data_IF_867651114403
#
_entry.id   IF_867651114403
#
_cell.length_a   1.000
_cell.length_b   1.000
_cell.length_c   1.000
_cell.angle_alpha   90.00
_cell.angle_beta   90.00
_cell.angle_gamma   90.00
#
_symmetry.space_group_name_H-M   'P 1'
#
loop_
_entity.id
_entity.type
_entity.pdbx_description
1 polymer ?
#
# COMPACT_ATOMS: atom_id res chain seq x y z
N UNK A 1 30.59 -37.88 -11.74
CA UNK A 1 31.10 -36.87 -12.19
C UNK A 1 30.84 -36.42 -13.81
N UNK A 2 29.78 -35.43 -13.91
CA UNK A 2 29.74 -34.74 -15.15
C UNK A 2 28.84 -33.51 -14.55
N UNK A 3 29.72 -32.77 -14.87
CA UNK A 3 29.23 -31.35 -14.35
C UNK A 3 28.55 -30.57 -16.11
N UNK A 4 26.71 -30.48 -15.57
CA UNK A 4 26.08 -29.38 -16.37
C UNK A 4 26.29 -27.87 -15.72
N UNK A 5 27.90 -27.19 -16.52
CA UNK A 5 27.12 -25.99 -16.51
C UNK A 5 25.78 -25.17 -17.27
N UNK A 6 24.83 -24.49 -16.87
CA UNK A 6 23.85 -23.73 -16.98
C UNK A 6 24.43 -22.53 -17.09
N UNK A 7 24.23 -21.84 -18.28
CA UNK A 7 24.67 -20.41 -18.22
C UNK A 7 23.08 -19.34 -17.82
N UNK A 8 24.23 -18.26 -17.23
CA UNK A 8 23.23 -16.92 -16.57
C UNK A 8 23.02 -16.23 -17.90
N UNK A 9 22.05 -16.20 -17.75
CA UNK A 9 20.87 -15.37 -19.04
C UNK A 9 21.02 -13.93 -18.59
N UNK A 10 21.94 -12.91 -19.20
CA UNK A 10 22.74 -11.24 -19.23
C UNK A 10 21.23 -10.52 -19.21
N UNK A 11 20.53 -9.97 -18.42
CA UNK A 11 19.69 -8.84 -18.72
C UNK A 11 20.21 -7.52 -18.66
N UNK A 12 20.20 -6.49 -19.17
CA UNK A 12 20.95 -5.15 -19.40
C UNK A 12 20.24 -4.32 -18.68
N UNK A 13 21.21 -4.22 -17.71
CA UNK A 13 20.94 -2.69 -16.71
C UNK A 13 20.90 -1.66 -17.78
N UNK A 14 19.84 -0.67 -17.38
CA UNK A 14 19.24 0.61 -17.80
C UNK A 14 20.53 1.63 -17.51
N UNK A 15 21.36 2.35 -17.97
CA UNK A 15 21.91 3.40 -17.36
C UNK A 15 21.64 4.77 -16.30
N UNK A 16 21.68 5.04 -15.29
CA UNK A 16 20.75 6.19 -14.88
C UNK A 16 21.47 7.76 -15.44
N UNK A 17 20.98 8.42 -16.01
CA UNK A 17 20.48 10.03 -15.80
C UNK A 17 21.29 10.89 -14.64
N UNK A 18 22.16 11.34 -15.15
CA UNK A 18 22.22 12.49 -14.15
C UNK A 18 21.60 13.73 -14.39
N UNK A 19 21.28 14.55 -12.98
CA UNK A 19 20.65 15.62 -13.60
C UNK A 19 21.72 17.00 -13.76
N UNK A 20 21.49 18.02 -13.83
CA UNK A 20 22.21 19.42 -13.84
C UNK A 20 22.11 20.08 -13.32
N UNK A 21 22.79 21.08 -12.68
CA UNK A 21 22.91 21.94 -11.81
C UNK A 21 22.51 23.20 -11.92
N UNK A 22 22.09 23.68 -10.63
CA UNK A 22 21.19 24.75 -11.33
C UNK A 22 22.04 26.21 -10.43
N UNK A 23 22.41 27.53 -11.43
CA UNK A 23 23.18 28.38 -11.21
C UNK A 23 22.03 29.43 -10.62
N UNK A 24 22.36 29.93 -9.47
CA UNK A 24 21.65 31.12 -8.56
C UNK A 24 22.28 32.17 -9.09
N UNK A 25 21.62 33.10 -9.52
CA UNK A 25 22.08 34.83 -9.92
C UNK A 25 21.42 35.87 -8.62
N UNK A 26 22.57 36.28 -7.99
CA UNK A 26 22.25 37.06 -7.02
C UNK A 26 22.13 38.50 -7.93
N UNK A 27 21.28 39.60 -7.70
CA UNK A 27 21.50 40.76 -7.81
C UNK A 27 21.08 41.67 -6.80
N UNK A 28 21.73 42.70 -6.76
CA UNK A 28 21.86 43.49 -5.17
C UNK A 28 21.49 44.65 -5.44
N UNK A 29 20.64 45.59 -4.16
CA UNK A 29 20.81 46.75 -4.06
C UNK A 29 19.85 47.73 -4.80
N UNK A 30 19.54 48.67 -4.51
CA UNK A 30 19.58 50.10 -3.80
C UNK A 30 18.68 50.39 -2.91
N UNK A 31 18.98 51.20 -1.56
CA UNK A 31 18.25 52.30 -0.56
C UNK A 31 17.91 53.21 -1.22
N UNK A 32 16.87 54.47 -0.94
CA UNK A 32 17.01 55.69 -0.63
C UNK A 32 15.63 56.46 0.10
N UNK A 33 16.07 56.32 1.44
CA UNK A 33 16.14 57.25 2.43
C UNK A 33 14.54 58.20 2.44
N UNK A 34 14.25 58.01 3.73
CA UNK A 34 13.25 58.77 4.51
C UNK A 34 12.66 60.17 4.53
N UNK A 35 11.53 60.96 5.11
CA UNK A 35 11.63 62.20 6.08
C UNK A 35 9.83 62.56 6.15
N UNK A 36 9.62 62.75 7.48
CA UNK A 36 8.90 63.40 8.27
C UNK A 36 6.96 63.16 7.71
N UNK A 37 6.71 62.79 8.79
CA UNK A 37 5.60 64.22 9.69
C UNK A 37 4.64 64.90 9.85
N UNK A 38 3.20 64.46 10.80
CA UNK A 38 2.07 65.22 11.09
C UNK A 38 1.21 66.13 9.97
N UNK A 39 0.42 65.10 9.86
CA UNK A 39 -1.35 66.00 10.44
C UNK A 39 -2.62 65.38 10.39
N UNK A 40 -3.39 65.76 11.12
CA UNK A 40 -4.88 64.53 11.34
C UNK A 40 -5.58 65.45 10.18
N UNK A 41 -6.79 64.81 9.69
CA UNK A 41 -8.31 64.96 9.31
C UNK A 41 -8.94 63.40 9.47
N UNK A 42 -10.08 63.18 10.02
CA UNK A 42 -10.58 61.89 9.71
C UNK A 42 -11.88 62.65 8.85
N UNK A 43 -11.85 61.70 7.68
CA UNK A 43 -12.97 61.63 6.73
C UNK A 43 -13.84 60.26 6.78
N UNK A 44 -14.64 60.28 6.73
CA UNK A 44 -15.71 59.17 6.93
C UNK A 44 -15.39 57.87 6.17
N UNK A 45 -15.58 56.52 7.03
CA UNK A 45 -15.40 55.45 6.34
C UNK A 45 -16.07 55.16 5.38
N UNK A 46 -16.29 55.45 4.05
CA UNK A 46 -16.73 54.61 2.94
C UNK A 46 -17.11 53.17 3.37
N UNK A 47 -18.00 52.49 3.48
CA UNK A 47 -17.88 50.69 3.73
C UNK A 47 -17.74 49.84 2.77
N UNK A 48 -16.45 50.10 2.36
CA UNK A 48 -16.00 48.74 1.28
C UNK A 48 -16.56 47.61 1.81
N UNK A 49 -17.41 47.20 1.28
CA UNK A 49 -17.90 45.63 1.52
C UNK A 49 -16.87 44.74 1.60
N UNK A 50 -16.45 43.50 2.44
CA UNK A 50 -14.97 42.57 2.06
C UNK A 50 -15.17 42.01 0.53
N UNK A 51 -14.28 41.73 -0.62
CA UNK A 51 -14.52 40.97 -1.61
C UNK A 51 -15.20 39.56 -0.87
N UNK A 52 -16.31 39.31 -1.81
CA UNK A 52 -16.76 37.91 -1.21
C UNK A 52 -15.94 36.72 -1.69
N UNK A 53 -15.48 35.95 -0.33
CA UNK A 53 -14.16 34.35 -0.38
C UNK A 53 -14.84 33.98 -1.88
N UNK A 54 -14.60 33.56 -2.57
CA UNK A 54 -14.67 32.70 -3.46
C UNK A 54 -14.76 31.11 -2.89
N UNK A 55 -15.78 30.67 -3.62
CA UNK A 55 -16.02 29.11 -2.84
C UNK A 55 -15.39 28.46 -3.56
N UNK A 56 -14.00 27.72 -2.68
CA UNK A 56 -13.17 27.20 -3.14
C UNK A 56 -13.67 26.08 -4.45
N UNK A 57 -12.80 26.27 -5.35
CA UNK A 57 -12.98 25.27 -6.47
C UNK A 57 -13.21 23.99 -6.27
N UNK A 58 -14.25 23.23 -6.46
CA UNK A 58 -14.44 22.06 -6.77
C UNK A 58 -13.34 20.91 -6.92
N UNK A 59 -12.33 20.63 -6.31
CA UNK A 59 -11.44 19.95 -7.22
C UNK A 59 -12.39 18.44 -8.18
N UNK A 60 -11.66 18.31 -8.97
CA UNK A 60 -13.02 17.74 -10.40
C UNK A 60 -12.65 16.31 -9.47
N UNK A 61 -14.05 15.34 -9.16
CA UNK A 61 -13.77 14.12 -8.47
C UNK A 61 -12.76 13.31 -9.40
N UNK A 62 -12.08 12.28 -9.18
CA UNK A 62 -11.55 10.99 -10.14
C UNK A 62 -12.71 10.65 -10.93
N UNK A 63 -13.01 10.98 -12.24
CA UNK A 63 -13.84 10.35 -13.18
C UNK A 63 -13.63 8.66 -13.38
N UNK A 64 -14.44 7.84 -12.87
CA UNK A 64 -13.95 6.54 -13.27
C UNK A 64 -14.48 6.38 -14.51
N UNK A 65 -13.81 6.71 -15.64
CA UNK A 65 -13.56 5.66 -16.80
C UNK A 65 -13.72 4.57 -17.04
N UNK A 66 -15.30 4.01 -16.85
CA UNK A 66 -15.46 2.91 -16.96
C UNK A 66 -15.27 2.11 -18.33
N UNK A 67 -14.22 1.70 -18.48
CA UNK A 67 -13.64 1.12 -19.33
C UNK A 67 -14.45 -0.38 -19.60
N UNK A 68 -15.19 -0.30 -20.39
CA UNK A 68 -15.30 -1.77 -20.90
C UNK A 68 -14.77 -3.13 -20.23
N UNK A 69 -15.58 -3.73 -19.44
CA UNK A 69 -14.45 -4.21 -17.74
C UNK A 69 -14.76 -6.13 -18.91
N UNK A 70 -13.48 -6.38 -19.00
CA UNK A 70 -13.36 -7.43 -19.71
C UNK A 70 -13.98 -8.78 -18.41
N UNK A 71 -15.02 -9.72 -19.26
CA UNK A 71 -15.57 -10.82 -19.08
C UNK A 71 -13.54 -11.60 -18.49
N UNK A 72 -13.81 -11.55 -17.27
CA UNK A 72 -12.47 -12.55 -16.97
C UNK A 72 -12.57 -13.20 -15.40
N UNK A 73 -11.63 -14.08 -15.02
CA UNK A 73 -11.81 -14.81 -13.90
C UNK A 73 -11.48 -14.36 -12.85
N UNK A 74 -11.49 -14.97 -11.39
CA UNK A 74 -10.60 -14.41 -10.21
C UNK A 74 -9.26 -15.21 -10.62
N UNK A 75 -8.05 -14.82 -10.82
CA UNK A 75 -7.17 -15.48 -10.78
C UNK A 75 -6.07 -14.92 -9.62
N UNK A 76 -6.66 -14.33 -8.87
CA UNK A 76 -6.25 -14.14 -7.12
C UNK A 76 -7.03 -13.89 -6.14
N UNK A 77 -6.84 -14.56 -4.77
CA UNK A 77 -7.91 -13.41 -4.27
C UNK A 77 -7.55 -14.18 -2.67
N UNK A 78 -7.49 -12.87 -1.56
CA UNK A 78 -6.84 -13.19 -0.02
C UNK A 78 -8.50 -13.15 0.86
N UNK A 79 -8.62 -13.28 1.66
CA UNK A 79 -9.60 -12.95 2.88
C UNK A 79 -8.57 -12.78 4.03
N UNK A 80 -8.93 -11.55 4.22
CA UNK A 80 -8.55 -10.93 5.82
C UNK A 80 -8.75 -11.11 6.61
N UNK A 81 -8.79 -11.44 8.01
CA UNK A 81 -9.89 -11.47 9.22
C UNK A 81 -9.05 -11.03 10.00
N UNK A 82 -8.94 -9.83 11.12
CA UNK A 82 -8.97 -9.84 12.16
C UNK A 82 -10.04 -10.07 13.39
N UNK A 83 -9.48 -10.69 14.54
CA UNK A 83 -10.10 -10.65 15.61
C UNK A 83 -10.60 -9.47 16.41
N UNK A 84 -10.32 -8.09 16.16
CA UNK A 84 -10.81 -6.68 16.74
C UNK A 84 -12.24 -7.29 16.84
N UNK A 85 -13.17 -5.87 17.57
CA UNK A 85 -14.24 -5.74 17.69
C UNK A 85 -14.81 -4.57 17.52
N UNK A 86 -13.97 -3.61 17.16
CA UNK A 86 -13.87 -2.12 16.58
C UNK A 86 -14.83 -1.59 15.48
N UNK A 87 -16.18 -1.18 15.77
CA UNK A 87 -17.03 -0.85 14.93
C UNK A 87 -16.66 0.56 14.01
N UNK A 88 -15.79 1.29 14.64
CA UNK A 88 -15.17 2.17 14.03
C UNK A 88 -13.60 2.49 12.82
N UNK A 89 -13.00 0.66 13.65
CA UNK A 89 -12.28 0.17 12.07
C UNK A 89 -12.73 -0.61 11.41
N UNK A 90 -13.89 -1.07 11.65
CA UNK A 90 -15.15 -1.93 10.98
C UNK A 90 -15.19 -1.06 9.46
N UNK A 91 -15.83 0.57 9.61
CA UNK A 91 -15.38 1.39 8.59
C UNK A 91 -15.26 1.84 8.05
N UNK A 92 -13.69 1.69 8.78
CA UNK A 92 -12.46 2.22 8.06
C UNK A 92 -12.44 1.81 6.54
N UNK A 93 -12.15 0.49 7.02
CA UNK A 93 -12.14 -1.06 6.26
C UNK A 93 -12.90 -0.64 5.22
N UNK A 94 -14.27 -0.85 5.30
CA UNK A 94 -15.45 -0.23 4.17
C UNK A 94 -14.87 0.60 3.41
N UNK A 95 -15.08 2.06 3.63
CA UNK A 95 -14.32 2.83 3.63
C UNK A 95 -13.20 2.77 2.22
N UNK A 96 -11.97 2.45 3.11
CA UNK A 96 -10.94 2.02 2.09
C UNK A 96 -11.11 0.36 1.07
N UNK A 97 -11.99 -0.83 1.33
CA UNK A 97 -12.26 -1.71 0.70
C UNK A 97 -13.09 -0.71 -1.09
N UNK A 98 -13.80 0.06 -0.72
CA UNK A 98 -14.77 0.87 -1.43
C UNK A 98 -13.97 1.68 -2.47
N UNK A 99 -12.73 2.49 -2.22
CA UNK A 99 -11.75 3.12 -2.41
C UNK A 99 -11.59 2.60 -3.98
N UNK A 100 -10.57 1.13 -3.50
CA UNK A 100 -10.34 0.17 -4.77
C UNK A 100 -11.21 -0.51 -4.91
N UNK A 101 -12.43 -0.58 -5.11
CA UNK A 101 -12.94 -1.43 -5.29
C UNK A 101 -13.22 -1.11 -7.17
N UNK A 102 -13.47 -2.04 -7.78
CA UNK A 102 -13.75 -1.67 -9.66
C UNK A 102 -12.69 -0.95 -10.23
N UNK A 103 -11.65 -0.62 -9.36
CA UNK A 103 -10.42 0.18 -10.08
C UNK A 103 -9.78 -1.51 -11.45
N UNK A 104 -9.53 -0.87 -12.49
CA UNK A 104 -9.13 -1.32 -13.56
C UNK A 104 -7.32 -0.86 -13.80
N UNK A 105 -6.47 -2.06 -13.50
CA UNK A 105 -5.10 -1.85 -13.78
C UNK A 105 -4.37 -2.42 -15.50
N UNK A 106 -4.18 -1.05 -16.26
CA UNK A 106 -4.22 -1.12 -17.58
C UNK A 106 -2.89 -2.00 -17.42
N UNK A 107 -2.42 -2.49 -18.90
CA UNK A 107 -1.37 -3.14 -19.17
C UNK A 107 0.03 -2.33 -19.24
N UNK A 108 1.18 -2.78 -18.35
CA UNK A 108 1.62 -1.76 -17.74
C UNK A 108 1.80 -0.90 -16.80
N UNK A 109 0.44 -0.67 -16.25
CA UNK A 109 0.23 0.54 -15.12
C UNK A 109 0.74 0.25 -13.82
N UNK A 110 1.02 0.71 -13.25
CA UNK A 110 1.12 0.68 -11.72
C UNK A 110 0.24 1.45 -11.21
N UNK A 111 -0.67 0.38 -10.01
CA UNK A 111 -1.49 1.04 -8.94
C UNK A 111 -0.98 1.67 -7.56
N UNK A 112 -1.46 2.59 -7.25
CA UNK A 112 -0.82 3.12 -5.94
C UNK A 112 -1.95 3.37 -4.94
N UNK A 113 -2.12 2.20 -3.70
CA UNK A 113 -2.77 2.34 -2.85
C UNK A 113 -3.51 3.99 -2.39
N UNK A 114 -2.22 4.32 -1.52
CA UNK A 114 -1.99 5.25 -1.29
C UNK A 114 -2.90 6.91 -2.62
N UNK A 115 -2.87 6.66 -3.68
CA UNK A 115 -3.08 7.23 -4.79
C UNK A 115 -4.96 7.37 -4.32
N UNK A 116 -5.24 6.30 -3.86
CA UNK A 116 -6.78 5.57 -4.01
C UNK A 116 -7.68 6.06 -2.65
N UNK A 117 -6.98 5.45 -1.63
CA UNK A 117 -7.36 5.87 0.23
C UNK A 117 -6.94 7.04 0.06
N UNK A 118 -5.75 7.87 -0.38
CA UNK A 118 -5.56 9.51 0.13
C UNK A 118 -4.87 9.57 1.69
N UNK A 119 -4.76 10.75 2.28
CA UNK A 119 -4.67 10.85 3.84
C UNK A 119 -5.72 10.85 4.30
N UNK A 120 -5.62 9.99 5.33
CA UNK A 120 -6.75 9.46 6.26
C UNK A 120 -7.01 10.41 7.52
N UNK A 121 -5.73 10.96 7.11
CA UNK A 121 -5.87 12.21 8.79
C UNK A 121 -6.50 13.36 8.39
N UNK A 122 -6.88 13.87 7.31
CA UNK A 122 -7.52 14.78 6.61
C UNK A 122 -8.59 14.88 5.92
N UNK A 123 -9.23 12.93 6.00
CA UNK A 123 -10.68 12.68 5.18
C UNK A 123 -11.42 12.10 7.18
N UNK A 124 -12.49 13.29 7.44
CA UNK A 124 -13.02 13.25 8.13
C UNK A 124 -14.27 12.26 7.72
N UNK A 125 -13.92 11.38 7.08
CA UNK A 125 -14.63 10.04 7.08
C UNK A 125 -14.07 8.53 7.81
N UNK A 126 -12.71 9.03 7.45
CA UNK A 126 -12.20 8.04 8.28
C UNK A 126 -12.09 7.87 9.88
N UNK A 127 -12.63 7.29 10.97
CA UNK A 127 -12.52 6.92 12.09
C UNK A 127 -11.07 6.60 13.20
N UNK A 128 -10.99 7.61 14.18
CA UNK A 128 -9.91 6.79 14.97
C UNK A 128 -10.23 5.39 15.45
N UNK A 129 -9.29 4.51 15.63
CA UNK A 129 -9.31 3.15 15.60
C UNK A 129 -7.76 2.77 16.00
N UNK A 130 -7.51 1.87 16.44
CA UNK A 130 -6.41 1.04 16.98
C UNK A 130 -5.50 0.91 15.49
N UNK A 131 -4.12 1.47 15.94
CA UNK A 131 -3.05 1.83 14.35
C UNK A 131 -2.23 1.52 15.19
N UNK A 132 -1.15 0.90 14.42
CA UNK A 132 0.64 0.61 15.31
C UNK A 132 1.44 1.93 14.59
N UNK A 133 1.71 2.52 15.82
CA UNK A 133 3.30 3.72 16.09
C UNK A 133 4.21 3.37 16.84
N UNK A 134 5.26 3.14 15.97
CA UNK A 134 6.82 2.92 16.70
C UNK A 134 6.73 1.43 17.49
N UNK A 135 5.49 0.47 17.34
CA UNK A 135 5.94 -0.59 17.93
C UNK A 135 4.76 -0.93 19.26
N UNK A 136 4.10 0.27 19.15
CA UNK A 136 3.13 0.04 20.08
C UNK A 136 1.46 0.31 19.42
N UNK A 137 0.51 -0.19 20.09
CA UNK A 137 -0.96 0.30 19.42
C UNK A 137 -1.59 1.45 19.98
N UNK A 138 -1.98 2.64 19.17
CA UNK A 138 -2.75 4.08 19.58
C UNK A 138 -3.64 3.92 18.94
N UNK A 139 -5.08 4.85 19.47
CA UNK A 139 -5.57 5.51 18.53
C UNK A 139 -5.26 6.32 17.45
N UNK A 140 -5.32 6.20 16.16
CA UNK A 140 -5.38 7.12 15.29
C UNK A 140 -6.28 7.02 13.88
N UNK A 141 -6.22 7.96 13.16
CA UNK A 141 -7.50 7.85 12.08
C UNK A 141 -6.93 7.08 10.70
N UNK A 142 -7.87 6.37 10.68
CA UNK A 142 -7.92 5.38 9.48
C UNK A 142 -7.57 3.63 10.31
N UNK A 143 -7.32 3.68 11.69
CA UNK A 143 -6.95 1.75 11.92
C UNK A 143 -7.81 1.13 10.88
N UNK A 144 -6.90 0.01 10.82
CA UNK A 144 -7.41 -1.03 10.24
C UNK A 144 -7.15 -0.57 8.80
N UNK A 145 -7.01 0.19 7.79
CA UNK A 145 -6.57 0.22 6.40
C UNK A 145 -5.61 -0.80 5.93
N UNK A 146 -4.22 -0.99 6.93
CA UNK A 146 -3.31 -1.85 6.17
C UNK A 146 -4.00 -3.11 6.16
N UNK A 147 -4.97 -3.36 7.01
CA UNK A 147 -6.31 -4.99 6.07
C UNK A 147 -6.20 -5.10 4.93
N UNK A 148 -6.50 -4.07 4.37
CA UNK A 148 -7.13 -3.65 2.93
C UNK A 148 -6.16 -3.85 2.34
N UNK A 149 -4.77 -3.43 2.26
CA UNK A 149 -3.26 -3.18 1.54
C UNK A 149 -2.77 -4.43 1.68
N UNK A 150 -2.87 -5.51 2.64
CA UNK A 150 -2.64 -6.85 3.25
C UNK A 150 -3.00 -7.61 2.23
N UNK A 151 -4.57 -7.82 2.16
CA UNK A 151 -5.32 -8.16 1.40
C UNK A 151 -5.05 -8.14 -0.38
N UNK A 152 -4.98 -6.66 -0.37
CA UNK A 152 -4.65 -6.76 -1.77
C UNK A 152 -3.49 -6.86 -2.28
N UNK A 153 -2.72 -7.22 -1.30
CA UNK A 153 -0.69 -7.66 -1.50
C UNK A 153 -0.57 -9.46 -1.97
N UNK A 154 -1.43 -10.28 -0.95
CA UNK A 154 -1.19 -11.25 -1.05
C UNK A 154 -2.21 -11.59 -1.99
N UNK A 155 -3.66 -11.34 -2.63
CA UNK A 155 -4.34 -11.41 -3.89
C UNK A 155 -3.41 -10.86 -5.17
N UNK A 156 -2.55 -9.72 -5.10
CA UNK A 156 -1.67 -9.47 -6.00
C UNK A 156 -0.67 -10.29 -6.36
N UNK A 157 0.07 -10.94 -5.60
CA UNK A 157 0.89 -12.31 -5.49
C UNK A 157 0.28 -13.64 -5.94
N UNK A 158 -0.86 -13.59 -6.22
CA UNK A 158 -1.52 -15.16 -6.67
C UNK A 158 -1.99 -14.73 -7.61
N UNK A 159 -2.27 -13.58 -8.17
CA UNK A 159 -2.80 -13.26 -9.78
C UNK A 159 -1.06 -12.90 -10.44
N UNK A 160 -0.16 -13.01 -10.33
CA UNK A 160 0.79 -12.96 -10.65
C UNK A 160 1.38 -11.37 -10.97
N UNK A 161 1.04 -10.39 -10.47
CA UNK A 161 1.29 -8.85 -10.40
C UNK A 161 2.30 -8.19 -10.19
N UNK A 162 3.45 -7.33 -10.70
CA UNK A 162 4.62 -7.27 -10.30
C UNK A 162 4.32 -6.37 -9.00
N UNK A 163 4.73 -6.93 -7.72
CA UNK A 163 5.02 -6.21 -6.81
C UNK A 163 6.27 -5.07 -6.98
N UNK A 164 6.06 -3.81 -6.95
CA UNK A 164 7.00 -2.50 -7.21
C UNK A 164 7.51 -1.85 -5.68
N UNK A 165 6.73 -1.41 -4.65
CA UNK A 165 6.49 -1.29 -3.74
C UNK A 165 5.71 -2.31 -2.60
N UNK A 166 6.19 -2.11 -1.77
CA UNK A 166 5.67 -3.22 -0.06
C UNK A 166 6.71 -2.70 0.95
N UNK A 167 6.16 -2.87 1.83
CA UNK A 167 6.72 -2.26 3.64
C UNK A 167 6.26 -3.14 4.55
N UNK A 168 6.79 -4.31 5.15
CA UNK A 168 6.28 -4.94 6.12
C UNK A 168 5.92 -3.90 7.60
N UNK A 169 4.62 -4.64 8.37
CA UNK A 169 4.80 -4.22 9.79
C UNK A 169 6.05 -4.29 10.43
N UNK A 170 6.70 -3.32 11.70
CA UNK A 170 6.91 -4.13 12.80
C UNK A 170 6.33 -4.71 13.69
N UNK A 171 5.50 -5.49 13.59
CA UNK A 171 4.99 -6.45 14.87
C UNK A 171 3.55 -7.06 14.08
N UNK A 172 3.97 -8.83 13.39
CA UNK A 172 3.02 -9.16 12.65
C UNK A 172 1.52 -8.83 13.32
N UNK A 173 0.51 -9.02 11.91
CA UNK A 173 -0.62 -9.22 11.94
C UNK A 173 -1.33 -9.80 11.95
N UNK A 174 -2.68 -10.04 12.98
CA UNK A 174 -3.71 -11.28 13.10
C UNK A 174 -4.25 -11.63 12.03
N UNK A 175 -4.13 -10.82 10.57
CA UNK A 175 -4.85 -11.19 9.63
C UNK A 175 -4.06 -11.64 8.73
N UNK A 176 -2.79 -11.94 8.46
CA UNK A 176 -1.62 -12.65 7.64
C UNK A 176 -1.02 -13.78 8.03
N UNK A 177 -0.13 -14.68 7.75
CA UNK A 177 0.72 -14.97 7.60
C UNK A 177 1.98 -13.93 7.73
N UNK A 178 2.71 -14.39 8.44
CA UNK A 178 4.06 -13.21 8.94
C UNK A 178 4.84 -13.59 7.60
N UNK A 179 5.70 -12.31 6.83
CA UNK A 179 6.32 -11.80 6.19
C UNK A 179 5.08 -11.66 5.16
N UNK A 180 3.65 -11.61 4.97
CA UNK A 180 3.05 -11.03 4.21
C UNK A 180 2.05 -10.66 4.08
N UNK A 181 1.90 -9.47 5.15
CA UNK A 181 1.76 -8.07 5.34
C UNK A 181 2.15 -6.86 4.51
N UNK A 182 1.19 -6.03 3.95
CA UNK A 182 1.29 -4.59 3.63
C UNK A 182 1.27 -3.40 4.55
N UNK A 183 2.18 -2.83 4.89
CA UNK A 183 1.72 -1.82 5.50
C UNK A 183 1.46 -0.29 4.62
N UNK A 184 1.31 0.62 5.60
CA UNK A 184 0.96 1.88 4.70
C UNK A 184 1.67 3.07 5.51
N UNK A 185 1.93 3.92 5.31
CA UNK A 185 1.86 5.47 5.69
C UNK A 185 1.99 6.45 4.62
N UNK A 186 1.13 7.01 4.53
CA UNK A 186 0.60 8.48 3.87
C UNK A 186 1.69 8.98 3.51
N UNK A 187 2.05 9.32 1.73
CA UNK A 187 3.12 10.13 1.50
C UNK A 187 4.64 9.84 2.13
N UNK A 188 4.84 8.07 2.44
CA UNK A 188 6.31 7.93 2.86
C UNK A 188 6.19 6.39 2.12
N UNK A 189 5.22 5.72 2.97
CA UNK A 189 5.42 3.87 2.51
C UNK A 189 3.62 3.45 1.56
N UNK A 190 3.94 3.17 0.51
CA UNK A 190 2.64 2.43 0.08
C UNK A 190 2.92 0.92 -0.77
N UNK A 191 1.44 0.52 -0.90
CA UNK A 191 1.71 -0.54 -1.81
C UNK A 191 1.52 -0.55 -3.06
N UNK A 192 2.37 -0.36 -3.75
CA UNK A 192 2.46 -0.36 -5.35
C UNK A 192 2.48 -1.60 -6.27
N UNK A 193 1.77 -1.66 -6.80
CA UNK A 193 1.50 -3.31 -7.58
C UNK A 193 1.18 -2.75 -9.39
N UNK A 194 2.07 -3.50 -10.11
CA UNK A 194 1.58 -3.27 -11.35
C UNK A 194 1.76 -4.70 -12.52
N UNK A 195 0.49 -3.82 -12.98
CA UNK A 195 0.50 -5.07 -14.17
C UNK A 195 1.22 -5.20 -15.24
N UNK A 196 2.23 -6.33 -15.45
CA UNK A 196 2.85 -6.51 -16.36
C UNK A 196 2.57 -7.18 -17.26
N UNK A 197 1.34 -7.11 -17.32
CA UNK A 197 0.71 -8.53 -18.57
C UNK A 197 0.22 -7.41 -19.36
N UNK A 198 -0.45 -8.06 -20.97
CA UNK A 198 -0.73 -7.67 -21.83
C UNK A 198 -2.70 -7.18 -22.04
N UNK A 199 -2.78 -7.56 -21.26
CA UNK A 199 -4.22 -7.77 -20.68
C UNK A 199 -4.87 -6.81 -19.57
N UNK A 200 -6.05 -6.04 -19.33
CA UNK A 200 -6.90 -5.38 -18.02
C UNK A 200 -7.11 -6.18 -16.89
N UNK A 201 -6.54 -5.85 -16.15
CA UNK A 201 -6.88 -6.12 -14.28
C UNK A 201 -7.80 -5.40 -13.55
N UNK A 202 -8.87 -6.18 -12.82
CA UNK A 202 -9.47 -5.69 -12.73
C UNK A 202 -9.75 -5.56 -10.81
N UNK A 203 -9.43 -5.21 -9.67
CA UNK A 203 -9.32 -4.70 -8.30
C UNK A 203 -11.05 -5.24 -7.99
N UNK A 204 -11.41 -6.20 -7.44
CA UNK A 204 -12.63 -6.20 -6.57
C UNK A 204 -12.55 -6.52 -4.99
N UNK A 205 -13.50 -5.44 -4.20
CA UNK A 205 -12.84 -5.55 -2.81
C UNK A 205 -14.15 -5.01 -1.78
N UNK A 206 -13.97 -6.16 -0.67
CA UNK A 206 -15.45 -5.57 0.22
C UNK A 206 -14.73 -5.58 1.31
N UNK A 207 -15.10 -5.14 2.35
CA UNK A 207 -15.20 -5.18 3.77
C UNK A 207 -16.76 -5.64 4.18
N UNK A 208 -16.57 -6.62 5.18
CA UNK A 208 -18.24 -6.72 6.43
C UNK A 208 -17.70 -7.22 7.54
N UNK A 209 -17.72 -6.11 8.27
CA UNK A 209 -17.10 -6.12 9.66
C UNK A 209 -16.17 -6.47 9.79
N UNK A 210 -15.38 -7.12 10.19
CA UNK A 210 -13.41 -7.14 10.25
C UNK A 210 -13.06 -7.96 9.05
N UNK A 211 -14.08 -9.01 8.26
CA UNK A 211 -13.69 -9.47 6.93
C UNK A 211 -13.23 -8.18 6.13
N UNK A 212 -11.85 -8.57 5.30
CA UNK A 212 -11.72 -7.79 3.91
C UNK A 212 -11.27 -9.16 2.84
N UNK A 213 -11.90 -8.81 1.85
CA UNK A 213 -11.86 -9.76 0.64
C UNK A 213 -11.43 -8.95 -0.36
N UNK A 214 -10.33 -9.52 -1.22
CA UNK A 214 -9.51 -8.69 -2.17
C UNK A 214 -9.76 -10.01 -3.37
N UNK A 215 -10.00 -9.30 -4.00
CA UNK A 215 -9.96 -10.41 -5.48
C UNK A 215 -9.25 -9.72 -6.83
N UNK A 216 -8.68 -10.30 -7.54
CA UNK A 216 -7.92 -9.75 -8.98
C UNK A 216 -8.78 -10.59 -10.09
N UNK A 217 -9.17 -9.69 -11.00
CA UNK A 217 -9.83 -10.40 -12.21
C UNK A 217 -9.27 -10.17 -13.60
N UNK A 218 -8.96 -11.07 -14.18
CA UNK A 218 -8.28 -11.16 -15.43
C UNK A 218 -8.06 -12.64 -16.15
N UNK A 219 -7.20 -12.41 -17.24
CA UNK A 219 -7.64 -13.09 -18.29
C UNK A 219 -6.98 -14.98 -17.85
N UNK A 220 -7.79 -15.67 -17.28
CA UNK A 220 -7.00 -16.67 -17.06
C UNK A 220 -5.73 -17.25 -17.26
N UNK A 221 -5.01 -17.73 -15.80
CA UNK A 221 -3.68 -18.31 -16.25
C UNK A 221 -3.90 -19.45 -16.91
N UNK A 222 -2.56 -20.10 -17.64
CA UNK A 222 -2.16 -20.89 -18.28
C UNK A 222 -3.08 -22.41 -18.06
N UNK A 223 -3.33 -23.42 -18.28
CA UNK A 223 -4.23 -24.26 -17.68
C UNK A 223 -3.36 -25.08 -16.95
N UNK A 224 -3.97 -25.52 -15.89
CA UNK A 224 -3.56 -26.49 -14.74
C UNK A 224 -2.25 -25.45 -13.80
N UNK A 225 -2.03 -24.28 -14.23
CA UNK A 225 -1.23 -23.11 -13.27
C UNK A 225 -1.93 -22.96 -11.77
N UNK A 226 -1.47 -22.69 -10.98
CA UNK A 226 -2.42 -21.88 -10.10
C UNK A 226 -0.60 -21.21 -9.22
N UNK A 227 -0.81 -20.14 -8.45
CA UNK A 227 0.19 -19.28 -7.48
C UNK A 227 -0.16 -18.91 -6.15
N UNK A 228 0.02 -19.36 -5.18
CA UNK A 228 0.21 -19.13 -4.09
C UNK A 228 1.17 -17.87 -3.65
N UNK A 229 1.01 -17.72 -2.12
CA UNK A 229 1.67 -16.39 -1.29
C UNK A 229 1.79 -17.51 -0.21
N UNK A 230 3.46 -17.69 0.46
CA UNK A 230 4.08 -18.38 1.29
C UNK A 230 4.84 -17.95 2.34
N UNK A 231 4.78 -18.29 3.49
CA UNK A 231 5.68 -17.91 4.55
C UNK A 231 6.26 -18.68 5.13
N UNK A 232 7.38 -18.57 5.55
CA UNK A 232 8.02 -19.45 6.92
C UNK A 232 9.00 -18.26 7.56
N UNK A 233 9.00 -18.48 8.87
CA UNK A 233 9.99 -18.16 9.97
C UNK A 233 11.09 -18.94 9.90
N UNK A 234 12.21 -18.26 9.13
CA UNK A 234 13.86 -18.64 9.03
C UNK A 234 14.78 -18.61 10.48
N UNK A 235 14.21 -17.54 10.89
CA UNK A 235 15.59 -17.25 12.05
C UNK A 235 14.42 -16.69 13.51
N UNK A 236 15.03 -16.07 14.49
CA UNK A 236 14.90 -16.11 15.78
C UNK A 236 16.03 -15.47 16.50
N UNK A 237 15.55 -14.22 17.20
CA UNK A 237 16.81 -13.74 17.87
C UNK A 237 16.32 -12.53 19.21
N UNK A 238 17.37 -12.70 20.23
CA UNK A 238 16.78 -11.29 21.11
C UNK A 238 17.84 -10.57 20.60
N UNK A 239 17.59 -8.49 20.87
CA UNK A 239 18.26 -8.14 20.68
C UNK A 239 19.30 -7.25 22.34
N UNK A 240 19.70 -6.73 22.07
CA UNK A 240 20.66 -5.64 23.38
C UNK A 240 20.03 -5.32 24.29
N UNK A 241 18.81 -4.87 23.78
CA UNK A 241 17.56 -4.15 24.50
C UNK A 241 16.40 -5.21 25.49
N UNK A 242 16.80 -6.43 25.01
CA UNK A 242 16.01 -7.73 25.74
C UNK A 242 14.83 -8.21 24.99
N UNK A 243 14.38 -7.55 23.30
CA UNK A 243 13.56 -7.89 22.95
C UNK A 243 13.79 -8.86 22.09
N UNK A 244 12.25 -9.62 21.28
CA UNK A 244 12.35 -11.13 20.73
C UNK A 244 11.84 -10.07 19.58
N UNK A 245 12.76 -10.71 18.60
CA UNK A 245 12.64 -10.74 17.18
C UNK A 245 12.66 -12.08 16.00
N UNK A 246 11.78 -12.32 14.93
CA UNK A 246 11.83 -13.14 14.13
C UNK A 246 11.91 -13.04 12.69
N UNK A 247 12.31 -13.52 11.99
CA UNK A 247 13.03 -13.12 10.62
C UNK A 247 11.85 -13.94 10.17
N UNK A 248 11.25 -13.65 9.08
CA UNK A 248 10.30 -14.54 7.86
C UNK A 248 10.44 -13.99 6.46
N UNK A 249 10.63 -15.31 6.24
CA UNK A 249 10.77 -15.24 4.39
C UNK A 249 9.46 -15.28 3.90
N UNK A 250 9.11 -14.57 2.80
CA UNK A 250 7.68 -14.96 2.05
C UNK A 250 8.04 -15.36 0.64
N UNK A 251 7.01 -15.71 -0.12
CA UNK A 251 7.13 -16.04 -1.48
C UNK A 251 6.49 -16.77 -2.21
N UNK A 252 6.62 -16.20 -3.62
CA UNK A 252 5.61 -16.58 -4.27
C UNK A 252 5.91 -18.32 -5.10
N UNK A 253 4.76 -18.68 -5.00
CA UNK A 253 5.04 -20.26 -5.53
C UNK A 253 3.89 -20.54 -6.35
N UNK A 254 4.88 -21.05 -7.73
CA UNK A 254 4.10 -21.66 -9.09
C UNK A 254 4.03 -23.40 -8.82
N UNK A 255 2.63 -23.37 -9.17
CA UNK A 255 2.06 -24.94 -9.49
C UNK A 255 1.41 -24.90 -10.90
N UNK A 256 1.76 -26.20 -11.61
CA UNK A 256 1.47 -26.84 -12.26
C UNK A 256 0.99 -28.09 -11.98
N UNK A 257 -0.08 -28.29 -12.29
CA UNK A 257 -1.02 -29.46 -11.93
C UNK A 257 -1.19 -29.77 -10.58
N UNK A 258 -0.96 -28.92 -10.03
CA UNK A 258 -0.66 -29.13 -8.38
C UNK A 258 0.66 -29.41 -7.93
N UNK A 259 1.79 -29.21 -8.75
CA UNK A 259 3.11 -29.95 -8.69
C UNK A 259 4.09 -28.41 -8.34
N UNK A 260 4.89 -27.94 -7.58
CA UNK A 260 5.63 -26.92 -7.46
C UNK A 260 6.59 -26.59 -8.64
N UNK A 261 6.39 -25.55 -9.40
CA UNK A 261 7.70 -25.16 -10.15
C UNK A 261 8.66 -24.82 -10.01
N UNK A 262 8.45 -23.40 -9.28
CA UNK A 262 9.45 -22.85 -8.79
C UNK A 262 9.03 -21.97 -7.62
N UNK A 263 9.88 -20.76 -7.02
CA UNK A 263 9.16 -20.74 -6.10
C UNK A 263 10.61 -18.93 -6.31
N UNK A 264 9.57 -18.12 -6.23
CA UNK A 264 10.26 -16.55 -6.23
C UNK A 264 10.19 -15.67 -4.34
N UNK A 265 11.66 -15.75 -3.96
CA UNK A 265 11.83 -15.06 -2.58
C UNK A 265 11.42 -13.59 -3.10
N UNK A 266 10.27 -12.96 -2.37
CA UNK A 266 9.94 -11.87 -2.58
C UNK A 266 10.36 -11.19 -1.34
N UNK A 267 9.86 -11.54 -0.40
CA UNK A 267 10.97 -10.48 1.60
C UNK A 267 11.54 -11.56 2.11
N UNK A 268 12.52 -11.01 3.19
CA UNK A 268 12.99 -11.60 3.91
C UNK A 268 12.90 -10.31 5.23
N UNK A 269 11.70 -10.18 5.68
CA UNK A 269 11.07 -9.35 7.12
C UNK A 269 11.71 -9.70 8.59
N UNK A 270 11.89 -8.75 9.25
CA UNK A 270 12.51 -8.78 10.64
C UNK A 270 10.91 -8.38 11.74
N UNK A 271 10.45 -9.05 12.43
CA UNK A 271 8.94 -9.04 13.25
C UNK A 271 9.67 -8.73 14.64
N UNK A 272 9.30 -7.30 15.47
CA UNK A 272 9.57 -7.48 17.03
C UNK A 272 8.05 -8.32 17.30
N UNK A 273 7.90 -8.88 18.52
CA UNK A 273 6.82 -9.84 19.29
C UNK A 273 6.70 -9.14 20.73
N UNK A 274 6.21 -8.08 20.87
CA UNK A 274 5.85 -7.56 22.43
C UNK A 274 5.41 -8.38 23.41
N UNK A 275 5.96 -8.28 24.35
CA UNK A 275 5.96 -9.39 25.34
C UNK A 275 5.31 -8.95 26.99
N UNK A 276 4.11 -9.34 27.33
CA UNK A 276 3.39 -10.33 26.84
C UNK A 276 2.54 -10.28 25.38
N UNK A 277 3.01 -11.63 24.28
CA UNK A 277 2.34 -11.17 23.51
C UNK A 277 0.87 -12.04 23.32
N UNK A 278 -0.15 -11.61 22.51
CA UNK A 278 -0.91 -13.15 22.48
C UNK A 278 -1.30 -13.26 20.86
N UNK A 279 -0.50 -12.82 19.93
CA UNK A 279 -0.33 -12.92 18.61
C UNK A 279 0.53 -14.39 18.20
N UNK A 280 -0.34 -15.28 18.02
CA UNK A 280 -0.12 -16.23 17.37
C UNK A 280 0.44 -15.90 15.57
N UNK A 281 1.82 -16.53 15.66
CA UNK A 281 2.53 -16.54 14.46
C UNK A 281 2.11 -17.59 13.40
N UNK A 282 1.05 -17.33 12.03
CA UNK A 282 0.59 -17.83 11.56
C UNK A 282 1.99 -18.02 10.37
N UNK A 283 1.75 -19.19 10.09
CA UNK A 283 3.20 -19.10 8.95
C UNK A 283 2.75 -20.01 7.13
N UNK A 284 2.89 -20.52 6.04
CA UNK A 284 2.59 -21.09 5.30
C UNK A 284 1.94 -20.84 4.13
N UNK A 285 0.99 -21.92 3.64
CA UNK A 285 0.39 -21.59 2.34
C UNK A 285 -0.63 -20.73 3.12
N UNK A 286 -1.20 -19.52 2.05
CA UNK A 286 -2.53 -19.04 2.54
C UNK A 286 -3.50 -19.56 1.33
N UNK A 287 -3.55 -20.35 0.12
CA UNK A 287 -4.34 -21.66 -0.09
C UNK A 287 -4.45 -22.48 1.15
N UNK A 288 -5.63 -22.77 1.38
CA UNK A 288 -6.18 -23.94 2.88
C UNK A 288 -5.82 -25.07 1.68
N UNK A 289 -5.97 -25.55 0.16
CA UNK A 289 -5.95 -26.74 -0.47
C UNK A 289 -4.16 -27.44 -0.33
N UNK A 290 -3.28 -26.87 0.09
CA UNK A 290 -1.95 -26.58 -0.19
C UNK A 290 -1.30 -26.79 1.25
#
# INVERSE_FOLDING_TARGET
MAAAHRREADRPRAKLRTAPDYAVVAVCGVLVAACMVLTTSAMPAEVQMPPEEAAPASQPEPQAQQADVAEGEVIGSYQAISQSTNADRAENLRLAAGAIDGVVIQPGETFSFNDHVGDVEQDSRYRAAPVIVGGETVEGAGGGICQVSTALYIAALKADLEIVERHPHSIASDYAPVGLDATLVYGTMDLRIKNASEDPMRIKAMAVGQTVEVSIIGQPLETGTTIDATSKVVDQYVDDDGDLHYVAESYRVYYLDGVVQYRDLMHTDTYFIPQPSTVVLSEGSVDPSK
#
